data_IF_160074960156
#
_entry.id   IF_160074960156
#
_cell.length_a   1.000
_cell.length_b   1.000
_cell.length_c   1.000
_cell.angle_alpha   90.00
_cell.angle_beta   90.00
_cell.angle_gamma   90.00
#
_symmetry.space_group_name_H-M   'P 1'
#
loop_
_entity.id
_entity.type
_entity.pdbx_description
1 polymer ?
#
# COMPACT_ATOMS: atom_id res chain seq x y z
N UNK A 1 0.03 -28.12 14.01
CA UNK A 1 -0.43 -27.28 12.84
C UNK A 1 0.53 -26.95 11.76
N UNK A 2 0.58 -27.55 10.55
CA UNK A 2 1.63 -27.12 9.72
C UNK A 2 1.00 -25.85 8.86
N UNK A 3 1.76 -24.54 8.93
CA UNK A 3 1.18 -23.99 7.19
C UNK A 3 2.18 -24.50 6.25
N UNK A 4 1.42 -24.65 5.30
CA UNK A 4 1.94 -24.83 4.11
C UNK A 4 2.38 -23.37 3.07
N UNK A 5 4.07 -23.64 2.93
CA UNK A 5 4.43 -22.57 2.18
C UNK A 5 4.69 -23.23 1.01
N UNK A 6 4.53 -21.67 -0.47
CA UNK A 6 4.32 -21.99 -1.80
C UNK A 6 4.89 -22.91 -2.91
N UNK A 7 5.64 -24.21 -2.04
CA UNK A 7 6.91 -24.37 -2.76
C UNK A 7 6.71 -26.36 -2.80
N UNK A 8 5.90 -26.66 -2.39
CA UNK A 8 5.33 -28.34 -2.44
C UNK A 8 4.45 -28.32 -3.06
N UNK A 9 4.04 -27.45 -4.42
CA UNK A 9 2.60 -28.66 -5.23
C UNK A 9 3.84 -28.38 -6.54
N UNK A 10 4.53 -29.17 -7.21
CA UNK A 10 4.91 -29.59 -8.16
C UNK A 10 5.32 -31.54 -8.45
N UNK A 11 4.52 -32.12 -8.16
CA UNK A 11 4.47 -33.35 -8.59
C UNK A 11 2.97 -34.50 -8.71
N UNK A 12 2.87 -34.86 -9.25
CA UNK A 12 1.88 -35.98 -10.36
C UNK A 12 0.49 -35.48 -10.50
N UNK A 13 0.17 -35.94 -12.03
CA UNK A 13 -0.43 -35.46 -12.72
C UNK A 13 -0.85 -37.30 -12.64
N UNK A 14 -2.32 -37.52 -12.57
CA UNK A 14 -3.19 -38.65 -13.83
C UNK A 14 -4.34 -38.45 -14.10
N UNK A 15 -4.72 -38.84 -14.98
CA UNK A 15 -5.72 -39.12 -15.79
C UNK A 15 -7.02 -39.44 -15.05
N UNK A 16 -8.16 -38.94 -14.55
CA UNK A 16 -9.68 -39.64 -15.45
C UNK A 16 -10.94 -38.91 -15.36
N UNK A 17 -11.74 -39.22 -16.24
CA UNK A 17 -13.13 -38.25 -17.24
C UNK A 17 -14.32 -38.21 -16.28
N UNK A 18 -15.05 -37.01 -16.57
CA UNK A 18 -16.09 -36.31 -17.03
C UNK A 18 -17.11 -36.67 -16.42
N UNK A 19 -18.02 -36.19 -15.42
CA UNK A 19 -19.26 -35.55 -15.84
C UNK A 19 -19.60 -34.26 -15.17
N UNK A 20 -20.47 -33.32 -16.18
CA UNK A 20 -21.26 -32.12 -14.95
C UNK A 20 -22.76 -32.78 -14.73
N UNK A 21 -22.97 -31.91 -13.63
CA UNK A 21 -24.24 -31.23 -13.88
C UNK A 21 -24.53 -29.82 -13.09
N UNK A 22 -25.30 -29.06 -13.57
CA UNK A 22 -25.64 -28.22 -13.01
C UNK A 22 -25.30 -27.05 -11.77
N UNK A 23 -25.45 -25.56 -12.47
CA UNK A 23 -25.66 -24.70 -11.71
C UNK A 23 -26.34 -24.31 -10.72
N UNK A 24 -25.79 -23.94 -9.27
CA UNK A 24 -26.03 -23.13 -8.28
C UNK A 24 -25.50 -21.30 -8.27
N UNK A 25 -26.23 -20.68 -8.91
CA UNK A 25 -25.65 -19.21 -8.14
C UNK A 25 -26.44 -18.87 -6.77
N UNK A 26 -25.37 -19.10 -6.21
CA UNK A 26 -25.74 -18.44 -5.16
C UNK A 26 -26.02 -16.82 -4.61
N UNK A 27 -26.99 -16.30 -4.10
CA UNK A 27 -26.89 -14.96 -4.11
C UNK A 27 -26.06 -14.91 -2.93
N UNK A 28 -24.55 -13.98 -2.97
CA UNK A 28 -23.41 -13.65 -1.76
C UNK A 28 -24.11 -12.13 -2.12
N UNK A 29 -25.31 -11.77 -1.96
CA UNK A 29 -25.65 -10.51 -1.79
C UNK A 29 -26.46 -10.19 -0.02
N UNK A 30 -27.44 -11.78 0.11
CA UNK A 30 -27.78 -11.80 1.09
C UNK A 30 -26.88 -11.99 2.43
N UNK A 31 -25.86 -12.71 2.25
CA UNK A 31 -24.92 -12.86 3.36
C UNK A 31 -24.56 -11.29 4.31
N UNK A 32 -24.38 -10.53 3.54
CA UNK A 32 -23.77 -8.75 4.05
C UNK A 32 -25.29 -8.77 4.98
N UNK A 33 -26.14 -9.03 5.20
CA UNK A 33 -27.14 -8.10 5.54
C UNK A 33 -27.71 -9.23 7.39
N UNK A 34 -26.89 -10.30 7.64
CA UNK A 34 -27.36 -11.09 8.88
C UNK A 34 -25.95 -11.09 10.51
N UNK A 35 -24.94 -10.09 9.35
CA UNK A 35 -23.71 -10.08 10.85
C UNK A 35 -23.80 -9.21 11.47
N UNK A 36 -24.83 -7.97 11.56
CA UNK A 36 -24.89 -6.80 12.42
C UNK A 36 -25.34 -6.37 13.75
N UNK A 37 -25.58 -7.75 13.86
CA UNK A 37 -25.84 -7.95 15.11
C UNK A 37 -25.50 -8.89 16.62
N UNK A 38 -24.06 -8.52 16.99
CA UNK A 38 -23.48 -9.09 17.72
C UNK A 38 -21.53 -8.66 17.94
N UNK A 39 -21.34 -7.61 16.91
CA UNK A 39 -19.88 -7.13 16.76
C UNK A 39 -19.48 -6.63 18.10
N UNK A 40 -18.79 -6.84 18.70
CA UNK A 40 -18.05 -6.24 19.98
C UNK A 40 -17.24 -5.35 18.82
N UNK A 41 -17.37 -3.81 20.04
CA UNK A 41 -16.42 -2.55 19.67
C UNK A 41 -14.98 -3.09 19.79
N UNK A 42 -14.14 -3.05 18.83
CA UNK A 42 -12.46 -3.34 18.51
C UNK A 42 -12.34 -4.36 18.08
N UNK A 43 -13.18 -5.73 17.97
CA UNK A 43 -12.84 -6.78 17.02
C UNK A 43 -12.78 -6.15 15.27
N UNK A 44 -11.39 -7.49 15.06
CA UNK A 44 -10.99 -6.78 13.19
C UNK A 44 -12.52 -6.96 12.58
N UNK A 45 -12.43 -6.30 11.11
CA UNK A 45 -13.54 -6.56 10.26
C UNK A 45 -13.20 -7.66 9.56
N UNK A 46 -13.72 -8.64 9.62
CA UNK A 46 -13.97 -10.08 8.73
C UNK A 46 -14.30 -9.90 7.02
N UNK A 47 -13.30 -10.11 6.37
CA UNK A 47 -14.15 -10.31 5.14
C UNK A 47 -13.80 -11.60 4.31
N UNK A 48 -14.66 -12.25 4.15
CA UNK A 48 -14.90 -13.82 3.33
C UNK A 48 -13.84 -14.52 4.96
N UNK A 49 -13.05 -16.02 4.85
CA UNK A 49 -12.69 -16.69 5.56
C UNK A 49 -11.55 -15.77 6.25
N UNK A 50 -11.83 -16.10 7.96
CA UNK A 50 -11.05 -14.93 9.08
C UNK A 50 -9.53 -15.48 8.96
N UNK A 51 -8.46 -14.68 9.41
CA UNK A 51 -7.23 -15.01 9.47
C UNK A 51 -7.62 -15.83 10.89
N UNK A 52 -6.59 -17.04 11.77
CA UNK A 52 -6.72 -17.59 12.55
C UNK A 52 -6.03 -16.55 13.91
N UNK A 53 -7.10 -16.92 14.64
CA UNK A 53 -6.94 -15.73 16.13
C UNK A 53 -5.49 -16.34 16.66
N UNK A 54 -4.58 -15.02 17.00
CA UNK A 54 -3.33 -15.05 17.90
C UNK A 54 -3.38 -14.15 18.94
N UNK A 55 -2.05 -14.53 19.50
CA UNK A 55 -1.68 -12.95 20.64
C UNK A 55 -0.49 -12.57 19.34
N UNK A 56 -0.50 -11.61 19.36
CA UNK A 56 0.58 -10.39 18.68
C UNK A 56 2.03 -10.28 19.10
N UNK A 57 3.16 -11.05 18.62
CA UNK A 57 4.79 -10.97 19.14
C UNK A 57 5.08 -9.71 19.32
N UNK A 58 5.95 -9.65 20.31
CA UNK A 58 6.56 -8.05 19.90
C UNK A 58 7.52 -8.47 18.98
N UNK A 59 8.37 -7.20 18.52
CA UNK A 59 9.35 -7.50 17.83
C UNK A 59 10.65 -8.26 17.75
N UNK A 60 11.12 -9.43 17.51
CA UNK A 60 12.42 -10.25 17.51
C UNK A 60 12.99 -9.60 17.46
N UNK A 61 14.14 -9.67 18.10
CA UNK A 61 15.91 -9.48 18.30
C UNK A 61 16.35 -9.54 16.44
N UNK A 62 15.81 -10.58 15.88
CA UNK A 62 16.34 -10.47 14.47
C UNK A 62 16.31 -9.30 13.57
N UNK A 63 14.98 -9.03 13.79
CA UNK A 63 14.81 -7.42 13.08
C UNK A 63 15.29 -6.43 13.68
N UNK A 64 16.28 -6.17 14.43
CA UNK A 64 16.17 -4.95 15.78
C UNK A 64 15.42 -4.38 16.74
N UNK A 65 15.65 -3.84 17.54
CA UNK A 65 14.80 -3.06 18.39
C UNK A 65 14.86 -1.83 18.36
N UNK A 66 15.93 -1.14 17.18
CA UNK A 66 15.92 0.34 17.34
C UNK A 66 16.47 0.22 15.75
N UNK A 67 16.04 1.52 15.26
CA UNK A 67 15.00 2.53 15.55
C UNK A 67 13.48 1.75 16.04
N UNK A 68 13.08 2.27 17.21
CA UNK A 68 11.08 1.95 17.30
C UNK A 68 10.70 1.71 16.31
N UNK A 69 10.18 0.61 16.01
CA UNK A 69 8.88 1.22 15.04
C UNK A 69 7.48 0.85 15.61
N UNK A 70 6.22 1.33 15.32
CA UNK A 70 5.16 1.78 16.30
C UNK A 70 4.34 0.10 14.97
N UNK A 71 3.84 -0.74 15.66
CA UNK A 71 2.79 -1.66 15.40
C UNK A 71 2.07 -1.00 13.69
N UNK A 72 1.31 0.39 14.39
CA UNK A 72 0.01 0.92 13.51
C UNK A 72 0.44 2.39 13.92
N UNK A 73 0.64 2.88 12.40
CA UNK A 73 0.84 4.52 12.65
C UNK A 73 -0.18 5.35 12.05
N UNK A 74 -1.12 5.89 12.30
CA UNK A 74 -2.53 6.60 11.66
C UNK A 74 -1.95 8.26 11.60
N UNK A 75 -2.99 8.45 10.81
CA UNK A 75 -2.24 10.25 10.31
C UNK A 75 -3.73 10.80 9.44
N UNK A 76 -4.19 11.94 9.22
CA UNK A 76 -5.21 12.45 8.81
C UNK A 76 -5.79 14.05 9.08
N UNK A 77 -5.79 14.70 8.38
CA UNK A 77 -6.45 16.39 8.53
C UNK A 77 -6.78 16.83 7.74
N UNK A 78 -7.22 18.08 7.49
CA UNK A 78 -8.12 18.39 6.93
C UNK A 78 -7.26 20.38 6.33
N UNK A 79 -6.79 20.52 5.40
CA UNK A 79 -6.54 22.09 5.20
C UNK A 79 -6.36 22.15 3.55
N UNK A 80 -6.39 23.60 3.90
CA UNK A 80 -6.71 24.09 2.02
C UNK A 80 -7.59 23.81 1.48
N UNK A 81 -7.58 23.03 0.47
CA UNK A 81 -8.13 22.29 -0.42
C UNK A 81 -8.11 20.73 -0.48
N UNK A 82 -7.43 19.91 0.59
CA UNK A 82 -6.98 18.91 1.06
C UNK A 82 -7.99 18.44 2.39
N UNK A 83 -8.62 17.19 1.91
CA UNK A 83 -8.43 15.88 2.87
C UNK A 83 -7.77 14.79 2.69
N UNK A 84 -7.23 14.67 4.36
CA UNK A 84 -6.24 13.48 4.23
C UNK A 84 -6.53 12.44 5.05
N UNK A 85 -6.58 10.64 4.86
CA UNK A 85 -6.40 9.80 5.75
C UNK A 85 -5.64 8.65 5.30
N UNK A 86 -4.80 8.47 6.33
CA UNK A 86 -3.84 7.50 6.30
C UNK A 86 -3.48 6.74 7.15
N UNK A 87 -3.20 5.37 6.83
CA UNK A 87 -3.04 4.34 8.04
C UNK A 87 -1.71 3.30 7.57
N UNK A 88 -0.93 2.76 8.16
CA UNK A 88 -0.13 1.66 7.69
C UNK A 88 0.08 0.84 9.08
N UNK A 89 -0.61 -0.29 8.96
CA UNK A 89 -0.81 -1.64 9.67
C UNK A 89 0.00 -2.81 9.69
N UNK A 90 0.82 -2.91 10.65
CA UNK A 90 1.60 -4.72 11.01
C UNK A 90 0.71 -5.55 10.50
N UNK A 91 0.80 -6.34 9.65
CA UNK A 91 0.05 -7.27 8.59
C UNK A 91 0.27 -8.63 10.16
N UNK A 92 -0.83 -9.68 9.72
CA UNK A 92 -1.25 -10.45 10.77
C UNK A 92 0.05 -11.55 10.41
N UNK A 93 0.69 -11.65 9.40
CA UNK A 93 1.81 -12.58 9.26
C UNK A 93 3.08 -12.21 10.15
N UNK A 94 3.31 -10.85 10.02
CA UNK A 94 4.61 -10.01 10.74
C UNK A 94 3.67 -9.91 12.51
N UNK A 95 2.93 -10.21 12.49
CA UNK A 95 2.34 -10.15 14.17
C UNK A 95 2.73 -11.26 14.75
N UNK A 96 2.47 -11.96 14.23
CA UNK A 96 2.84 -13.43 14.05
C UNK A 96 4.14 -14.11 14.45
N UNK A 97 4.61 -13.52 13.17
CA UNK A 97 6.30 -13.91 13.10
C UNK A 97 7.15 -13.13 14.07
N UNK A 98 6.50 -11.98 14.33
CA UNK A 98 7.25 -11.29 15.24
C UNK A 98 8.33 -9.89 14.21
N UNK A 99 8.35 -10.44 13.10
CA UNK A 99 8.81 -9.16 11.86
C UNK A 99 8.22 -7.73 12.55
N UNK A 100 8.47 -6.89 12.31
CA UNK A 100 8.06 -5.60 12.33
C UNK A 100 7.20 -5.16 10.98
N UNK A 101 6.58 -4.03 11.41
CA UNK A 101 5.96 -3.63 10.33
C UNK A 101 6.87 -2.65 8.94
N UNK A 102 7.18 -3.30 8.28
CA UNK A 102 7.67 -2.95 6.62
C UNK A 102 7.24 -2.20 5.48
N UNK A 103 6.09 -1.82 6.05
CA UNK A 103 5.45 -0.40 5.07
C UNK A 103 5.49 0.49 5.66
N UNK A 104 5.98 1.72 5.34
CA UNK A 104 5.30 3.06 5.91
C UNK A 104 4.77 4.44 5.03
N UNK A 105 4.52 5.29 5.23
CA UNK A 105 4.12 6.23 4.49
C UNK A 105 4.91 7.99 5.15
N UNK A 106 4.66 8.75 4.37
CA UNK A 106 4.99 10.19 4.57
C UNK A 106 4.27 11.27 3.96
N UNK A 107 3.15 12.18 4.63
CA UNK A 107 2.59 13.37 3.80
C UNK A 107 3.18 14.76 4.24
N UNK A 108 3.34 15.55 3.51
CA UNK A 108 3.42 16.65 3.33
C UNK A 108 2.65 17.74 3.21
N UNK A 109 2.22 19.04 2.85
CA UNK A 109 1.47 20.39 2.69
C UNK A 109 2.31 21.32 2.71
N UNK A 110 2.26 22.04 1.50
CA UNK A 110 2.85 23.05 1.55
C UNK A 110 1.77 24.29 0.92
N UNK A 111 1.76 24.84 2.37
CA UNK A 111 0.26 25.85 2.29
C UNK A 111 0.71 27.08 1.40
N UNK A 112 2.08 27.25 1.02
CA UNK A 112 1.99 28.39 -0.04
C UNK A 112 1.93 28.27 -1.11
N UNK A 113 2.45 27.21 -2.04
CA UNK A 113 2.15 26.52 -3.09
C UNK A 113 0.68 25.70 -3.49
N UNK A 114 -0.04 25.94 -2.20
CA UNK A 114 -1.57 25.20 -2.60
C UNK A 114 -0.86 23.50 -2.30
N UNK A 115 -0.07 22.63 -2.18
CA UNK A 115 0.43 21.68 -2.56
C UNK A 115 0.47 20.83 -1.93
N UNK A 116 -0.28 19.24 -2.10
CA UNK A 116 0.26 18.16 -0.90
C UNK A 116 1.33 16.92 -1.73
N UNK A 117 2.13 16.66 -1.00
CA UNK A 117 2.81 15.19 -0.90
C UNK A 117 2.56 14.49 -0.55
N UNK A 118 2.53 12.84 -1.16
CA UNK A 118 2.45 11.52 -0.18
C UNK A 118 3.43 10.84 -0.78
N UNK A 119 3.87 9.75 -0.14
CA UNK A 119 4.88 9.14 -0.34
C UNK A 119 4.34 7.71 0.48
N UNK A 120 4.55 6.59 -0.26
CA UNK A 120 4.11 5.57 0.51
C UNK A 120 4.97 4.36 -0.33
N UNK A 121 5.31 3.34 0.71
CA UNK A 121 6.84 2.64 0.55
C UNK A 121 6.03 1.11 0.97
N UNK A 122 6.43 0.03 0.70
CA UNK A 122 6.42 -1.44 0.95
C UNK A 122 7.85 -1.59 1.03
N UNK A 123 8.41 -2.32 2.13
CA UNK A 123 9.63 -3.55 2.64
C UNK A 123 9.49 -4.05 2.34
N UNK A 124 10.71 -4.82 1.40
CA UNK A 124 10.40 -6.17 0.41
C UNK A 124 10.83 -7.08 1.61
N UNK A 125 9.87 -8.39 1.63
CA UNK A 125 10.03 -8.94 2.28
C UNK A 125 11.88 -9.91 2.75
N UNK A 126 11.89 -10.09 1.49
CA UNK A 126 13.34 -11.02 1.42
C UNK A 126 14.25 -9.82 2.13
N UNK A 127 14.65 -8.79 2.74
CA UNK A 127 15.14 -7.40 3.03
C UNK A 127 15.00 -7.43 4.38
N UNK A 128 15.92 -7.93 5.24
CA UNK A 128 16.18 -7.92 6.29
C UNK A 128 15.64 -6.62 7.59
N UNK A 129 16.25 -5.30 6.86
CA UNK A 129 15.83 -4.49 7.42
C UNK A 129 14.79 -3.70 6.57
N UNK A 130 14.23 -4.08 5.81
CA UNK A 130 13.22 -3.46 4.54
C UNK A 130 12.30 -2.12 5.20
N UNK A 131 12.68 -2.29 6.96
CA UNK A 131 11.32 -1.07 7.42
C UNK A 131 12.33 -0.50 7.68
N UNK A 132 13.09 -0.11 7.50
CA UNK A 132 14.32 1.01 7.58
C UNK A 132 14.31 1.22 6.29
N UNK A 133 14.33 0.78 5.34
CA UNK A 133 14.48 0.91 3.76
C UNK A 133 13.38 2.18 3.62
N UNK A 134 11.98 1.47 3.81
CA UNK A 134 10.83 1.96 3.48
C UNK A 134 10.31 3.60 4.32
N UNK A 135 10.86 3.82 5.48
CA UNK A 135 10.85 4.57 6.29
C UNK A 135 12.18 5.53 5.70
N UNK A 136 13.01 5.34 4.82
CA UNK A 136 14.16 5.72 4.40
C UNK A 136 13.82 6.82 3.56
N UNK A 137 13.23 6.24 2.32
CA UNK A 137 12.53 6.62 1.15
C UNK A 137 11.40 7.48 1.11
N UNK A 138 10.27 7.48 1.81
CA UNK A 138 9.06 8.36 1.88
C UNK A 138 9.62 9.53 2.67
N UNK A 139 10.41 9.24 3.52
CA UNK A 139 10.78 10.82 4.25
C UNK A 139 11.90 11.44 3.42
N UNK A 140 12.92 10.51 2.81
CA UNK A 140 13.39 11.48 1.40
C UNK A 140 12.64 12.19 0.35
N UNK A 141 11.57 11.31 0.09
CA UNK A 141 11.22 11.59 -1.22
C UNK A 141 10.33 12.84 -0.66
N UNK A 142 9.47 12.59 0.66
CA UNK A 142 8.40 14.10 1.05
C UNK A 142 9.46 15.26 1.17
N UNK A 143 10.74 15.25 1.47
CA UNK A 143 11.34 16.58 1.84
C UNK A 143 11.99 16.77 0.33
N UNK A 144 12.35 15.46 -0.49
CA UNK A 144 12.37 16.01 -1.72
C UNK A 144 11.85 17.50 -3.10
N UNK A 145 10.11 16.56 -2.40
CA UNK A 145 9.14 17.28 -3.27
C UNK A 145 9.12 18.60 -2.80
N UNK A 146 9.06 18.74 -1.28
CA UNK A 146 8.54 20.29 -0.44
C UNK A 146 9.67 21.41 -1.66
N UNK A 147 10.79 20.95 -2.21
CA UNK A 147 11.39 22.12 -2.77
C UNK A 147 12.02 21.41 -3.79
N UNK A 148 11.50 20.58 -5.10
CA UNK A 148 11.95 19.87 -6.21
C UNK A 148 12.26 20.71 -7.59
N UNK A 149 13.64 20.62 -8.48
CA UNK A 149 13.33 21.23 -9.70
C UNK A 149 12.14 21.23 -10.70
N UNK A 150 11.74 22.53 -10.85
CA UNK A 150 10.41 22.71 -11.08
C UNK A 150 10.63 23.08 -12.88
N UNK A 151 10.11 22.27 -14.30
CA UNK A 151 8.99 21.41 -13.79
C UNK A 151 9.15 20.14 -13.84
N UNK A 152 8.44 18.93 -12.60
CA UNK A 152 8.65 17.59 -12.47
C UNK A 152 8.51 17.00 -13.81
N UNK A 153 7.72 17.52 -14.88
CA UNK A 153 8.13 16.01 -15.70
C UNK A 153 8.95 16.24 -16.72
N UNK A 154 9.83 17.40 -16.71
CA UNK A 154 11.14 17.18 -17.26
C UNK A 154 12.34 16.57 -16.57
N UNK A 155 11.94 15.15 -16.21
CA UNK A 155 13.18 13.85 -15.98
C UNK A 155 13.03 14.46 -14.32
N UNK A 156 12.32 15.06 -13.74
CA UNK A 156 12.18 15.68 -12.00
C UNK A 156 11.67 14.05 -11.17
N UNK A 157 10.84 13.13 -11.57
CA UNK A 157 10.40 11.75 -11.31
C UNK A 157 11.81 10.93 -11.36
N UNK A 158 12.81 10.83 -12.30
CA UNK A 158 13.43 10.34 -12.39
C UNK A 158 14.55 10.84 -11.61
N UNK A 159 15.03 11.71 -11.10
CA UNK A 159 15.66 12.28 -10.33
C UNK A 159 15.51 11.98 -8.82
N UNK A 160 14.37 11.96 -8.51
CA UNK A 160 13.98 11.65 -7.20
C UNK A 160 13.86 9.81 -7.11
N UNK A 161 13.88 9.24 -8.18
CA UNK A 161 13.74 7.77 -7.78
C UNK A 161 15.61 7.34 -7.56
N UNK A 162 16.59 8.02 -8.61
CA UNK A 162 17.69 7.68 -8.43
C UNK A 162 18.28 8.45 -7.00
N UNK A 163 17.75 9.43 -6.73
CA UNK A 163 18.14 10.09 -5.30
C UNK A 163 17.77 9.37 -4.45
N UNK A 164 16.54 8.49 -4.11
CA UNK A 164 16.17 7.81 -3.28
C UNK A 164 16.47 6.21 -2.93
N UNK A 165 16.97 6.03 -4.53
CA UNK A 165 18.20 4.43 -4.51
C UNK A 165 19.34 5.08 -4.07
N UNK A 166 19.90 5.93 -4.25
CA UNK A 166 20.99 6.74 -3.38
C UNK A 166 20.89 6.73 -2.39
N UNK A 167 20.28 7.34 -1.75
CA UNK A 167 19.92 7.40 -0.18
C UNK A 167 19.62 6.22 0.65
N UNK A 168 19.09 5.26 0.06
CA UNK A 168 18.91 4.08 0.51
C UNK A 168 19.89 2.98 0.19
N UNK A 169 20.77 3.30 -0.72
CA UNK A 169 22.37 3.03 -0.49
C UNK A 169 23.27 3.35 0.75
N UNK A 170 23.28 4.60 0.61
CA UNK A 170 23.90 5.35 1.91
C UNK A 170 23.32 4.85 3.19
N UNK A 171 21.91 4.90 3.62
CA UNK A 171 21.70 3.72 4.65
C UNK A 171 21.67 2.41 4.96
N UNK A 172 22.13 1.71 3.66
CA UNK A 172 22.77 0.51 4.09
C UNK A 172 23.72 0.49 4.44
N UNK A 173 24.98 1.44 4.18
CA UNK A 173 26.54 1.69 4.89
C UNK A 173 26.23 1.88 6.37
N UNK A 174 24.88 2.48 6.58
CA UNK A 174 25.29 2.74 8.15
C UNK A 174 24.48 1.62 8.91
N UNK A 175 23.64 1.06 8.29
CA UNK A 175 23.13 -0.26 8.63
C UNK A 175 24.19 -1.18 9.03
N UNK A 176 25.03 -1.69 8.00
CA UNK A 176 26.06 -2.47 8.30
C UNK A 176 27.09 -2.12 8.64
N UNK A 177 27.37 -0.69 9.49
CA UNK A 177 28.83 -0.01 9.46
C UNK A 177 29.59 -0.30 8.72
N UNK A 178 29.10 0.37 7.47
CA UNK A 178 30.28 0.36 6.42
C UNK A 178 30.89 1.39 6.20
N UNK A 179 31.98 1.32 5.51
CA UNK A 179 32.23 3.05 5.06
C UNK A 179 31.83 3.47 3.60
N UNK A 180 31.10 2.41 2.99
CA UNK A 180 30.49 2.52 1.76
C UNK A 180 29.55 1.28 1.42
N UNK A 181 28.44 1.36 1.10
CA UNK A 181 27.67 0.30 0.38
C UNK A 181 27.32 0.55 -0.99
N UNK A 182 27.30 -0.83 -1.68
CA UNK A 182 26.61 -1.44 -2.95
C UNK A 182 25.47 -1.65 -2.96
N UNK A 183 24.56 -1.14 -4.28
CA UNK A 183 23.34 -1.66 -4.26
C UNK A 183 23.13 -3.10 -3.93
N UNK A 184 23.77 -3.66 -4.34
CA UNK A 184 23.40 -5.12 -4.09
C UNK A 184 23.24 -5.64 -2.72
N UNK A 185 24.01 -5.19 -1.75
CA UNK A 185 24.06 -4.82 -0.44
C UNK A 185 22.99 -4.17 0.44
N UNK A 186 22.67 -3.13 -0.55
CA UNK A 186 21.65 -2.34 -0.35
C UNK A 186 20.04 -3.04 -0.65
N UNK A 187 19.93 -4.03 -1.64
CA UNK A 187 18.94 -4.18 -2.04
C UNK A 187 18.61 -5.60 -1.16
N UNK A 188 19.75 -6.55 -0.64
CA UNK A 188 19.36 -7.38 0.07
C UNK A 188 19.31 -7.15 1.91
N UNK A 189 19.42 -5.72 2.08
CA UNK A 189 19.16 -5.28 3.25
C UNK A 189 18.11 -4.25 4.00
N UNK A 190 17.54 -3.44 2.47
CA UNK A 190 16.72 -2.34 2.76
C UNK A 190 15.86 -2.25 1.88
N UNK A 191 15.61 -3.51 0.35
CA UNK A 191 14.87 -3.32 -0.51
C UNK A 191 13.49 -3.49 -0.50
N UNK A 192 12.99 -1.54 -1.11
CA UNK A 192 11.33 -1.23 -0.55
C UNK A 192 11.13 -0.93 -1.96
N UNK A 193 9.67 -0.81 -2.43
CA UNK A 193 8.79 0.11 -3.23
C UNK A 193 8.95 1.63 -2.53
N UNK A 194 8.73 2.87 -3.99
CA UNK A 194 8.09 4.19 -3.53
C UNK A 194 6.74 4.41 -5.00
N UNK A 195 6.03 4.85 -3.73
CA UNK A 195 5.12 5.47 -4.58
C UNK A 195 4.62 6.84 -3.77
N UNK A 196 5.15 7.77 -5.34
CA UNK A 196 4.79 9.24 -5.05
C UNK A 196 3.77 10.25 -5.48
N UNK A 197 2.89 11.04 -4.71
CA UNK A 197 1.73 11.57 -5.46
C UNK A 197 1.91 12.87 -4.83
N UNK A 198 1.80 13.95 -6.02
CA UNK A 198 1.85 15.62 -5.50
C UNK A 198 0.18 16.11 -6.13
N UNK A 199 -0.30 16.64 -5.44
CA UNK A 199 -1.72 16.99 -5.49
C UNK A 199 -1.50 18.90 -5.22
N UNK A 200 -2.24 19.05 -6.67
CA UNK A 200 -2.59 20.73 -6.21
C UNK A 200 -3.93 20.93 -6.94
N UNK A 201 -4.75 22.39 -5.76
CA UNK A 201 -6.13 22.25 -5.99
C UNK A 201 -6.50 22.64 -7.87
N UNK A 202 -7.69 22.32 -8.42
CA UNK A 202 -8.18 23.13 -9.50
C UNK A 202 -8.73 24.07 -9.34
N UNK A 203 -9.24 25.21 -10.26
CA UNK A 203 -10.92 25.88 -9.85
C UNK A 203 -11.88 25.52 -9.74
N UNK A 204 -12.78 24.27 -10.02
CA UNK A 204 -12.68 23.71 -10.58
C UNK A 204 -13.68 23.04 -9.05
N UNK A 205 -12.74 23.05 -8.14
CA UNK A 205 -13.02 22.20 -6.67
C UNK A 205 -12.17 20.92 -6.72
N UNK A 206 -11.71 20.55 -7.63
CA UNK A 206 -11.30 19.14 -7.14
C UNK A 206 -9.28 19.19 -6.96
N UNK A 207 -9.18 17.98 -7.37
CA UNK A 207 -7.37 18.13 -7.39
C UNK A 207 -6.90 18.02 -8.83
N UNK A 208 -5.83 18.33 -8.97
CA UNK A 208 -5.19 17.72 -9.93
C UNK A 208 -3.97 16.87 -9.33
N UNK A 209 -3.88 15.60 -9.54
CA UNK A 209 -2.88 14.93 -9.33
C UNK A 209 -1.77 14.15 -10.12
N UNK A 210 -0.68 14.16 -9.75
CA UNK A 210 0.61 13.23 -10.63
C UNK A 210 0.97 12.22 -9.68
N UNK A 211 0.72 10.46 -10.03
CA UNK A 211 1.19 9.57 -9.25
C UNK A 211 2.60 8.58 -9.67
N UNK A 212 3.45 8.59 -9.20
CA UNK A 212 4.61 7.78 -10.08
C UNK A 212 5.16 6.95 -8.99
N UNK A 213 5.91 5.70 -9.01
CA UNK A 213 6.43 5.05 -8.63
C UNK A 213 7.63 3.78 -9.35
N UNK A 214 8.00 2.82 -8.16
CA UNK A 214 8.99 1.87 -8.29
C UNK A 214 8.67 1.10 -7.44
N UNK A 215 8.59 -0.10 -8.08
CA UNK A 215 7.46 -1.44 -7.34
C UNK A 215 6.28 -1.39 -7.31
N UNK A 216 5.46 -2.25 -6.79
CA UNK A 216 3.74 -3.13 -7.39
C UNK A 216 2.67 -2.50 -5.91
N UNK A 217 3.87 -1.24 -5.13
CA UNK A 217 2.46 -0.53 -4.96
C UNK A 217 1.50 -0.16 -5.68
N UNK A 218 0.17 0.60 -5.82
CA UNK A 218 -1.02 1.01 -6.69
C UNK A 218 -1.39 2.18 -5.45
N UNK A 219 -2.16 2.98 -6.86
CA UNK A 219 -3.00 4.16 -7.08
C UNK A 219 -4.16 3.83 -7.39
N UNK A 220 -5.39 4.09 -6.89
CA UNK A 220 -6.55 3.79 -7.41
C UNK A 220 -8.06 5.15 -7.50
N UNK A 221 -8.50 5.21 -8.03
CA UNK A 221 -9.70 6.50 -7.75
C UNK A 221 -11.11 5.71 -7.74
N UNK A 222 -11.27 6.23 -5.97
CA UNK A 222 -12.76 5.36 -6.39
C UNK A 222 -13.77 6.50 -6.40
N UNK A 223 -14.28 6.10 -7.69
CA UNK A 223 -15.51 7.16 -8.46
C UNK A 223 -16.98 6.41 -8.59
N UNK A 224 -18.15 6.69 -7.91
CA UNK A 224 -19.44 5.99 -7.78
C UNK A 224 -19.61 4.92 -7.27
N UNK A 225 -18.51 4.68 -6.11
CA UNK A 225 -18.46 3.13 -5.80
C UNK A 225 -17.75 2.19 -6.38
N UNK A 226 -16.62 2.80 -7.52
CA UNK A 226 -15.86 1.62 -8.23
C UNK A 226 -14.53 2.15 -8.20
N UNK A 227 -13.82 1.65 -8.33
CA UNK A 227 -12.28 1.42 -7.67
C UNK A 227 -11.60 1.82 -9.39
N UNK A 228 -11.25 2.66 -10.05
CA UNK A 228 -10.60 3.31 -11.02
C UNK A 228 -8.68 2.83 -11.30
N UNK A 229 -8.11 1.87 -11.60
CA UNK A 229 -6.79 2.04 -11.57
C UNK A 229 -6.29 2.99 -11.83
N UNK A 230 -5.14 3.51 -11.19
CA UNK A 230 -4.55 5.08 -11.89
C UNK A 230 -2.50 4.40 -12.02
N UNK A 231 -2.48 3.78 -10.98
CA UNK A 231 -1.08 3.14 -11.23
C UNK A 231 -0.90 2.05 -10.62
N UNK A 232 -0.43 1.04 -11.16
CA UNK A 232 -0.18 -0.09 -10.51
C UNK A 232 -1.19 -1.09 -10.73
N UNK A 233 -1.31 -2.04 -9.93
CA UNK A 233 -2.36 -3.21 -9.75
C UNK A 233 -2.04 -4.25 -11.29
N UNK A 234 -1.95 -5.84 -10.96
CA UNK A 234 -2.46 -6.50 -11.87
C UNK A 234 -3.18 -6.47 -12.54
N UNK A 235 -3.05 -5.56 -14.07
CA UNK A 235 -4.29 -6.09 -14.90
C UNK A 235 -3.78 -6.82 -15.38
N UNK A 236 -4.72 -8.26 -15.66
CA UNK A 236 -5.02 -9.45 -16.03
C UNK A 236 -4.43 -9.76 -17.32
N UNK A 237 -3.13 -9.90 -17.34
CA UNK A 237 -2.39 -9.44 -18.84
C UNK A 237 -3.29 -11.19 -19.17
N UNK A 238 -4.07 -11.34 -20.85
CA UNK A 238 -4.33 -12.23 -21.22
C UNK A 238 -2.86 -13.17 -21.77
N UNK A 239 -1.92 -13.27 -20.93
CA UNK A 239 -0.49 -14.22 -21.33
C UNK A 239 -0.64 -14.84 -20.11
N UNK A 240 -1.24 -14.67 -18.83
CA UNK A 240 -1.22 -15.75 -17.44
C UNK A 240 0.20 -15.79 -16.66
N UNK A 241 1.10 -15.16 -17.24
CA UNK A 241 2.85 -15.00 -16.54
C UNK A 241 2.64 -13.34 -15.96
N UNK A 242 2.48 -13.66 -15.07
CA UNK A 242 3.00 -12.74 -13.64
C UNK A 242 4.38 -12.77 -13.26
N UNK A 243 5.61 -12.12 -13.54
CA UNK A 243 6.76 -12.15 -12.96
C UNK A 243 6.94 -11.98 -11.76
N UNK A 244 6.83 -12.79 -10.83
CA UNK A 244 6.97 -12.63 -9.25
C UNK A 244 8.10 -11.70 -8.88
N UNK A 245 8.68 -11.14 -9.65
CA UNK A 245 9.90 -10.74 -8.94
C UNK A 245 9.37 -9.04 -8.95
N UNK A 246 9.22 -8.26 -7.58
CA UNK A 246 9.14 -6.78 -7.31
C UNK A 246 10.66 -6.61 -7.97
N UNK A 247 10.54 -5.14 -8.49
CA UNK A 247 11.80 -4.64 -8.89
C UNK A 247 11.32 -3.56 -8.03
N UNK A 248 11.96 -3.20 -6.89
CA UNK A 248 11.70 -2.57 -6.01
C UNK A 248 13.23 -1.73 -5.83
N UNK A 249 13.20 -0.33 -4.78
CA UNK A 249 14.72 0.46 -4.80
C UNK A 249 15.72 -0.70 -3.79
N UNK A 250 17.07 -0.72 -4.19
CA UNK A 250 17.46 0.43 -4.74
C UNK A 250 17.44 0.36 -6.54
N UNK A 251 16.85 -0.82 -7.00
CA UNK A 251 16.65 -0.94 -8.88
C UNK A 251 15.64 0.03 -9.14
N UNK A 252 16.13 1.47 -10.06
CA UNK A 252 15.68 2.27 -10.70
C UNK A 252 15.49 1.83 -12.11
N UNK A 253 14.20 2.11 -12.45
CA UNK A 253 14.35 1.98 -14.15
C UNK A 253 14.80 2.91 -14.48
N UNK A 254 15.44 2.96 -16.26
CA UNK A 254 15.85 4.08 -16.99
C UNK A 254 14.77 5.24 -17.08
N UNK A 255 13.67 4.99 -17.09
CA UNK A 255 12.41 5.95 -17.15
C UNK A 255 11.59 5.46 -16.14
N UNK A 256 10.63 6.55 -15.53
CA UNK A 256 9.62 6.11 -14.72
C UNK A 256 8.65 7.39 -15.51
N UNK A 257 7.57 6.71 -15.59
CA UNK A 257 6.21 7.46 -16.84
C UNK A 257 5.23 7.46 -15.48
N UNK A 258 5.01 9.21 -15.02
CA UNK A 258 3.93 9.96 -13.89
C UNK A 258 2.83 9.35 -14.92
N UNK A 259 1.82 9.22 -14.07
CA UNK A 259 0.64 8.95 -14.38
C UNK A 259 0.02 10.63 -13.87
N UNK A 260 -0.66 11.46 -14.50
CA UNK A 260 -1.66 12.29 -14.56
C UNK A 260 -2.77 11.89 -14.13
N UNK A 261 -3.74 12.17 -12.91
CA UNK A 261 -5.38 11.67 -12.48
C UNK A 261 -5.92 13.03 -11.87
N UNK A 262 -7.19 13.45 -12.23
CA UNK A 262 -8.07 14.46 -12.36
C UNK A 262 -8.87 13.52 -11.05
N UNK A 263 -9.01 14.44 -9.69
CA UNK A 263 -9.75 13.84 -8.40
C UNK A 263 -11.11 14.95 -8.51
N UNK A 264 -12.04 15.00 -8.80
CA UNK A 264 -13.45 15.35 -8.46
C UNK A 264 -14.10 15.24 -7.15
N UNK A 265 -14.75 16.57 -7.37
CA UNK A 265 -15.67 16.52 -5.93
C UNK A 265 -16.42 15.58 -5.43
N UNK A 266 -16.22 14.43 -4.76
CA UNK A 266 -16.81 13.84 -4.51
C UNK A 266 -16.04 12.08 -4.43
N UNK A 267 -14.83 12.18 -5.31
CA UNK A 267 -14.08 11.17 -5.59
C UNK A 267 -12.79 11.12 -4.52
N UNK A 268 -12.08 10.28 -4.57
CA UNK A 268 -10.95 9.97 -3.74
C UNK A 268 -10.29 9.44 -4.23
N UNK A 269 -8.63 10.26 -4.06
CA UNK A 269 -7.63 9.26 -4.94
C UNK A 269 -6.61 8.22 -3.95
N UNK A 270 -6.56 7.14 -3.79
CA UNK A 270 -6.26 6.03 -2.72
C UNK A 270 -4.83 6.15 -3.25
N UNK A 271 -3.60 5.59 -2.68
CA UNK A 271 -2.48 5.30 -2.82
C UNK A 271 -1.97 4.50 -1.75
N UNK A 272 -1.31 3.31 -2.14
CA UNK A 272 -1.48 2.24 -1.11
C UNK A 272 -0.63 0.67 -1.44
N UNK A 273 -0.06 -0.10 -0.32
CA UNK A 273 0.94 -1.35 -0.80
C UNK A 273 -0.30 -2.33 -1.28
N UNK A 274 0.77 -3.29 -2.12
CA UNK A 274 0.50 -4.89 -2.41
C UNK A 274 -0.74 -5.33 -1.23
N UNK A 275 -0.54 -4.95 0.13
CA UNK A 275 -1.48 -5.44 1.06
C UNK A 275 -2.75 -5.23 1.25
N UNK A 276 -3.06 -3.90 0.26
CA UNK A 276 -4.00 -3.17 0.40
C UNK A 276 -4.49 -3.85 -1.24
N UNK A 277 -4.05 -3.65 -2.40
CA UNK A 277 -4.21 -3.62 -3.59
C UNK A 277 -4.53 -5.21 -3.95
N UNK A 278 -4.08 -6.48 -4.12
CA UNK A 278 -3.99 -7.70 -4.07
C UNK A 278 -5.15 -7.78 -3.20
N UNK A 279 -5.92 -8.05 -1.94
CA UNK A 279 -7.29 -8.26 -1.73
C UNK A 279 -8.23 -7.17 -2.12
N UNK A 280 -8.10 -5.58 -2.79
CA UNK A 280 -8.70 -5.13 -3.57
C UNK A 280 -8.82 -5.58 -5.01
N UNK A 281 -7.88 -6.26 -5.67
CA UNK A 281 -8.54 -6.88 -6.37
C UNK A 281 -8.94 -5.90 -7.89
N UNK A 282 -10.02 -6.18 -8.74
CA UNK A 282 -10.58 -5.77 -9.44
C UNK A 282 -11.88 -4.56 -8.41
N UNK A 283 -11.61 -4.45 -7.74
CA UNK A 283 -12.73 -3.75 -6.74
C UNK A 283 -13.80 -4.03 -6.38
N UNK A 284 -14.44 -5.17 -6.90
CA UNK A 284 -15.74 -5.54 -6.75
C UNK A 284 -15.65 -6.71 -5.53
N UNK A 285 -14.86 -7.03 -5.11
CA UNK A 285 -14.97 -8.02 -4.19
C UNK A 285 -15.20 -7.59 -2.50
N UNK A 286 -14.85 -8.29 -2.06
CA UNK A 286 -15.62 -7.78 -0.28
C UNK A 286 -14.39 -6.34 0.68
N UNK A 287 -13.76 -6.22 0.05
CA UNK A 287 -12.44 -5.26 0.28
C UNK A 287 -13.09 -3.94 -0.48
N UNK A 288 -13.09 -4.25 -1.32
CA UNK A 288 -13.50 -3.40 -2.38
C UNK A 288 -14.95 -2.78 -1.60
N UNK A 289 -15.88 -3.71 -1.66
CA UNK A 289 -17.72 -3.02 -0.75
C UNK A 289 -17.39 -2.92 0.43
N UNK A 290 -15.90 -3.07 1.45
CA UNK A 290 -15.99 -2.51 2.36
C UNK A 290 -15.53 -0.72 2.48
N UNK A 291 -14.42 -0.47 1.22
CA UNK A 291 -14.06 0.42 1.42
C UNK A 291 -14.81 1.60 0.58
N UNK A 292 -15.28 0.90 -0.59
CA UNK A 292 -16.29 2.09 -1.12
C UNK A 292 -17.46 2.47 -0.33
N UNK A 293 -18.17 1.32 1.04
CA UNK A 293 -19.00 1.62 1.90
C UNK A 293 -18.50 2.75 2.56
N UNK A 294 -17.13 2.66 3.27
CA UNK A 294 -16.68 3.55 4.38
C UNK A 294 -16.32 5.20 3.52
N UNK A 295 -16.06 5.18 2.72
CA UNK A 295 -15.51 6.08 1.88
C UNK A 295 -16.55 6.81 0.86
N UNK A 296 -17.97 6.32 1.22
CA UNK A 296 -18.69 6.76 -0.21
C UNK A 296 -19.71 7.68 0.17
N UNK A 297 -20.27 7.80 1.31
CA UNK A 297 -21.05 9.55 1.34
C UNK A 297 -20.59 10.41 2.55
N UNK A 298 -19.29 9.57 2.95
CA UNK A 298 -18.56 10.57 4.15
C UNK A 298 -16.96 10.58 4.36
N UNK A 299 -16.21 11.62 4.79
CA UNK A 299 -14.97 11.19 4.74
C UNK A 299 -15.01 10.48 6.18
N UNK A 300 -14.29 9.52 6.57
CA UNK A 300 -14.21 8.76 7.57
C UNK A 300 -13.21 8.95 8.72
N UNK A 301 -13.77 8.72 10.31
CA UNK A 301 -12.35 9.42 10.89
C UNK A 301 -11.31 8.60 10.61
N UNK A 302 -10.58 9.05 11.32
CA UNK A 302 -8.94 8.59 11.08
C UNK A 302 -9.05 6.74 11.89
N UNK A 303 -9.30 6.71 12.72
CA UNK A 303 -9.70 5.13 13.65
C UNK A 303 -10.46 4.56 12.87
N UNK A 304 -11.48 5.09 12.25
CA UNK A 304 -12.36 3.94 11.25
C UNK A 304 -11.69 3.71 10.42
N UNK A 305 -10.88 4.57 9.51
CA UNK A 305 -10.27 4.55 8.15
C UNK A 305 -9.01 3.07 8.61
N UNK A 306 -8.38 3.42 9.52
CA UNK A 306 -7.35 2.45 10.36
C UNK A 306 -7.69 1.11 10.58
N UNK A 307 -9.28 1.00 11.39
CA UNK A 307 -9.94 0.10 11.71
C UNK A 307 -10.20 -1.02 10.70
N UNK A 308 -10.48 -0.27 9.36
CA UNK A 308 -11.12 -0.64 8.25
C UNK A 308 -10.24 -1.39 7.23
N UNK A 309 -8.81 -0.82 7.80
CA UNK A 309 -7.77 -1.57 7.14
C UNK A 309 -6.94 -2.69 7.82
N UNK A 310 -7.34 -2.71 9.17
CA UNK A 310 -6.68 -3.93 9.80
C UNK A 310 -7.60 -4.91 9.49
N UNK A 311 -8.56 -5.24 8.23
CA UNK A 311 -9.64 -5.90 8.33
C UNK A 311 -8.35 -8.02 8.35
N UNK A 312 -9.84 -8.66 8.58
CA UNK A 312 -8.80 -10.14 9.21
C UNK A 312 -9.72 -10.59 7.89
N UNK A 313 -8.74 -11.35 6.80
CA UNK A 313 -8.82 -12.29 5.41
C UNK A 313 -7.40 -13.39 5.59
N UNK A 314 -7.89 -14.39 5.07
CA UNK A 314 -6.88 -15.20 4.69
C UNK A 314 -6.68 -15.29 3.57
N UNK A 315 -4.75 -15.61 3.63
CA UNK A 315 -4.16 -15.00 2.76
C UNK A 315 -3.77 -14.00 2.39
N UNK A 316 -4.15 -12.77 2.62
CA UNK A 316 -3.82 -11.37 3.16
C UNK A 316 -3.09 -11.03 4.35
N UNK A 317 -2.52 -11.33 5.07
CA UNK A 317 -1.69 -11.21 5.76
C UNK A 317 -0.84 -10.35 5.90
N UNK A 318 0.06 -9.66 4.69
CA UNK A 318 0.85 -8.68 5.13
C UNK A 318 0.33 -7.39 5.66
N UNK A 319 1.38 -6.33 5.84
CA UNK A 319 1.26 -5.11 6.44
C UNK A 319 0.42 -4.49 5.16
N UNK A 320 -0.45 -3.57 5.32
CA UNK A 320 -1.31 -2.54 4.98
C UNK A 320 -1.24 -1.42 5.01
N UNK A 321 -0.79 -1.35 3.96
CA UNK A 321 -1.11 1.03 4.02
C UNK A 321 -1.62 1.64 2.87
N UNK A 322 -2.32 2.29 3.35
CA UNK A 322 -3.08 3.60 1.99
C UNK A 322 -3.64 4.62 2.84
N UNK A 323 -3.42 5.70 2.01
CA UNK A 323 -3.37 7.25 1.78
C UNK A 323 -4.56 7.61 1.29
N UNK A 324 -5.66 8.12 1.50
CA UNK A 324 -6.79 8.65 1.12
C UNK A 324 -6.57 10.33 0.92
N UNK A 325 -7.04 10.40 -0.09
CA UNK A 325 -6.71 12.20 -0.54
C UNK A 325 -8.25 11.91 -1.14
N UNK A 326 -9.15 13.30 -0.67
CA UNK A 326 -10.24 13.89 -1.44
C UNK A 326 -10.02 15.68 -1.42
N UNK A 327 -10.10 15.97 -2.45
CA UNK A 327 -10.85 17.55 -2.19
C UNK A 327 -11.58 17.27 -1.10
N UNK A 328 -11.35 18.97 -0.70
CA UNK A 328 -12.32 19.42 0.50
C UNK A 328 -13.54 20.10 0.54
N UNK A 329 -14.52 19.04 0.59
CA UNK A 329 -15.86 19.84 0.85
C UNK A 329 -16.02 20.84 1.09
N UNK A 330 -16.21 22.19 0.39
CA UNK A 330 -16.39 23.66 1.06
C UNK A 330 -17.73 23.34 2.00
#
# INVERSE_FOLDING_TARGET
MRWTTRRDKNAEHDVENASSPASVLGDDSAELESTATGRQPGEPIVVGTPTPVFEPKAVDREFGKVPYRADTVVDGWSSGAFTVRAASVRGYLHRYGGAPRQDDFAIAVDAERNRLTVAVADGVSSARYSHIGSSTVVRYATQWLDEPPEPLDDGGWDTLFKSAAWTLTQQAATVLSLPQADAEQAEQMLATTLTCVVCTPIPEGGLSAVVAGVGDSGAWLLADGKFVPVLGGKQASASGLSSSAVVGLPRVPNTVTPVPVIVEPGQVLLVGTDGFGDPLGGGEGGVGALFAALMGDRVPSQLEFAHALDFSRETFDDDRTLVAIWPRRS
#
